data_IF_550714331189
#
_entry.id   IF_550714331189
#
_cell.length_a   1.000
_cell.length_b   1.000
_cell.length_c   1.000
_cell.angle_alpha   90.00
_cell.angle_beta   90.00
_cell.angle_gamma   90.00
#
_symmetry.space_group_name_H-M   'P 1'
#
loop_
_entity.id
_entity.type
_entity.pdbx_description
1 polymer ?
#
# COMPACT_ATOMS: atom_id res chain seq x y z
N UNK A 1 -22.75 -12.80 -21.83
CA UNK A 1 -21.72 -12.77 -21.08
C UNK A 1 -20.63 -11.87 -21.67
N UNK A 2 -20.30 -11.03 -20.67
CA UNK A 2 -19.40 -10.14 -20.95
C UNK A 2 -19.04 -9.63 -19.47
N UNK A 3 -17.91 -10.04 -18.79
CA UNK A 3 -17.75 -9.74 -17.79
C UNK A 3 -16.83 -8.07 -17.65
N UNK A 4 -17.28 -7.48 -17.15
CA UNK A 4 -16.64 -5.90 -16.99
C UNK A 4 -15.14 -6.12 -16.68
N UNK A 5 -14.10 -6.24 -16.89
CA UNK A 5 -12.78 -6.86 -16.84
C UNK A 5 -11.82 -5.64 -17.40
N UNK A 6 -11.87 -4.62 -16.55
CA UNK A 6 -10.84 -3.22 -16.68
C UNK A 6 -10.03 -3.03 -15.64
N UNK A 7 -10.23 -3.31 -14.19
CA UNK A 7 -9.28 -2.82 -13.31
C UNK A 7 -9.33 -4.02 -12.22
N UNK A 8 -10.39 -4.45 -11.58
CA UNK A 8 -9.90 -5.40 -10.83
C UNK A 8 -9.12 -7.06 -10.54
N UNK A 9 -8.55 -7.25 -12.08
CA UNK A 9 -8.02 -8.24 -12.73
C UNK A 9 -6.97 -7.77 -12.84
N UNK A 10 -5.92 -6.06 -12.48
CA UNK A 10 -5.03 -5.72 -12.60
C UNK A 10 -4.52 -6.05 -11.19
N UNK A 11 -5.68 -5.56 -10.79
CA UNK A 11 -5.31 -5.01 -8.74
C UNK A 11 -5.25 -6.13 -8.61
N UNK A 12 -5.84 -7.39 -8.79
CA UNK A 12 -5.67 -8.93 -8.44
C UNK A 12 -4.09 -9.47 -9.14
N UNK A 13 -3.74 -9.31 -9.94
CA UNK A 13 -2.41 -9.84 -10.86
C UNK A 13 -1.31 -9.33 -10.11
N UNK A 14 -1.56 -7.63 -9.69
CA UNK A 14 -0.50 -7.05 -8.93
C UNK A 14 -0.33 -7.62 -7.42
N UNK A 15 -1.47 -7.94 -7.11
CA UNK A 15 -1.63 -8.52 -4.94
C UNK A 15 -0.97 -10.13 -5.70
N UNK A 16 -1.37 -10.90 -6.66
CA UNK A 16 -0.66 -12.21 -6.34
C UNK A 16 0.77 -12.11 -6.84
N UNK A 17 1.52 -11.25 -7.60
CA UNK A 17 2.99 -11.53 -7.35
C UNK A 17 3.40 -10.71 -5.96
N UNK A 18 2.95 -10.54 -5.63
CA UNK A 18 3.53 -9.64 -4.12
C UNK A 18 3.25 -10.49 -3.32
N UNK A 19 2.18 -11.29 -3.74
CA UNK A 19 2.30 -12.80 -2.44
C UNK A 19 2.94 -13.91 -2.73
N UNK A 20 3.61 -14.43 -3.91
CA UNK A 20 4.44 -15.05 -4.21
C UNK A 20 5.48 -14.61 -3.86
N UNK A 21 6.05 -13.28 -3.88
CA UNK A 21 7.70 -12.93 -3.67
C UNK A 21 7.35 -12.89 -2.21
N UNK A 22 5.72 -12.15 -1.05
CA UNK A 22 6.21 -12.30 0.09
C UNK A 22 6.05 -14.39 0.69
N UNK A 23 5.81 -15.11 -0.03
CA UNK A 23 6.08 -16.64 0.70
C UNK A 23 7.49 -17.08 0.25
N UNK A 24 8.20 -16.50 -0.79
CA UNK A 24 9.78 -17.00 -1.12
C UNK A 24 10.25 -16.19 -0.01
N UNK A 25 10.51 -15.36 0.49
CA UNK A 25 11.05 -14.98 1.52
C UNK A 25 10.26 -14.91 2.87
N UNK A 26 9.26 -15.65 3.36
CA UNK A 26 8.71 -15.76 4.41
C UNK A 26 9.35 -16.58 5.55
N UNK A 27 10.39 -15.61 6.11
CA UNK A 27 11.34 -16.67 7.22
C UNK A 27 10.49 -16.86 8.76
N UNK A 28 9.60 -16.46 9.06
CA UNK A 28 8.31 -16.75 9.87
C UNK A 28 7.56 -17.51 10.07
N UNK A 29 7.52 -18.13 8.83
CA UNK A 29 6.34 -19.57 8.84
C UNK A 29 4.90 -18.96 8.82
N UNK A 30 4.34 -17.62 9.18
CA UNK A 30 3.61 -17.57 9.00
C UNK A 30 2.46 -16.81 7.77
N UNK A 31 1.54 -17.63 7.60
CA UNK A 31 0.54 -18.04 6.43
C UNK A 31 -0.06 -15.82 6.61
N UNK A 32 0.25 -15.74 5.62
CA UNK A 32 -0.81 -14.37 5.41
C UNK A 32 -1.54 -14.31 3.29
N UNK A 33 -2.73 -14.56 3.47
CA UNK A 33 -3.68 -13.99 2.16
C UNK A 33 -2.72 -12.83 1.40
N UNK A 34 -3.40 -12.91 0.23
CA UNK A 34 -3.58 -11.55 -0.82
C UNK A 34 -4.23 -10.34 -0.28
N UNK A 35 -5.27 -10.92 -0.02
CA UNK A 35 -5.83 -9.53 1.21
C UNK A 35 -5.14 -9.41 2.27
N UNK A 36 -5.14 -10.29 2.81
CA UNK A 36 -4.28 -9.33 4.27
C UNK A 36 -3.31 -8.85 4.24
N UNK A 37 -2.00 -8.92 2.81
CA UNK A 37 -1.32 -7.98 2.48
C UNK A 37 -1.82 -7.07 2.20
N UNK A 38 -2.44 -6.83 1.48
CA UNK A 38 -3.38 -5.56 0.83
C UNK A 38 -3.97 -4.57 1.90
N UNK A 39 -4.43 -5.13 2.83
CA UNK A 39 -4.98 -4.51 3.81
C UNK A 39 -4.06 -3.97 4.58
N UNK A 40 -3.05 -4.60 4.88
CA UNK A 40 -1.69 -4.21 5.94
C UNK A 40 -1.00 -3.26 5.09
N UNK A 41 -0.53 -3.09 3.54
CA UNK A 41 0.00 -2.70 3.33
C UNK A 41 -0.62 -0.95 3.11
N UNK A 42 -2.50 -0.91 2.58
CA UNK A 42 -3.29 0.30 3.00
C UNK A 42 -2.93 0.97 3.85
N UNK A 43 -3.03 0.42 5.12
CA UNK A 43 -2.65 1.23 6.61
C UNK A 43 -1.54 1.17 6.73
N UNK A 44 -0.37 0.99 6.39
CA UNK A 44 0.71 2.28 6.47
C UNK A 44 1.07 2.88 5.47
N UNK A 45 0.25 2.30 4.19
CA UNK A 45 0.35 3.59 3.49
C UNK A 45 -0.56 4.89 3.46
N UNK A 46 -1.82 4.66 4.41
CA UNK A 46 -2.09 5.89 4.94
C UNK A 46 -1.48 6.56 6.10
N UNK A 47 -0.91 5.89 6.94
CA UNK A 47 0.12 6.49 8.22
C UNK A 47 1.03 7.25 7.35
N UNK A 48 2.04 6.55 6.05
CA UNK A 48 3.11 7.38 5.74
C UNK A 48 2.07 8.65 5.11
N UNK A 49 0.94 8.00 4.39
CA UNK A 49 0.34 9.99 3.79
C UNK A 49 0.32 10.63 4.51
N UNK A 50 -0.51 10.87 5.78
CA UNK A 50 -0.51 11.32 6.88
C UNK A 50 0.77 12.42 7.33
N UNK A 51 1.56 11.04 7.68
CA UNK A 51 2.63 11.82 7.99
C UNK A 51 3.83 12.98 6.94
N UNK A 52 3.84 12.44 5.30
CA UNK A 52 4.53 13.02 4.42
C UNK A 52 3.63 14.40 4.19
N UNK A 53 2.12 14.71 4.51
CA UNK A 53 1.58 15.78 4.26
C UNK A 53 1.97 16.71 5.26
N UNK A 54 2.13 16.26 7.09
CA UNK A 54 2.21 17.21 8.26
C UNK A 54 3.53 17.72 7.78
N UNK A 55 4.87 16.89 7.53
CA UNK A 55 6.03 17.15 6.65
C UNK A 55 5.94 18.36 5.85
N UNK A 56 4.88 18.26 5.07
CA UNK A 56 4.68 19.09 4.10
C UNK A 56 4.18 20.80 4.65
N UNK A 57 3.01 20.62 5.35
CA UNK A 57 2.77 21.64 5.75
C UNK A 57 3.90 22.37 6.79
N UNK A 58 4.56 21.43 7.72
CA UNK A 58 5.86 22.18 8.16
C UNK A 58 6.76 23.00 7.25
N UNK A 59 7.27 22.31 6.05
CA UNK A 59 7.89 22.97 5.20
C UNK A 59 7.07 23.99 4.77
N UNK A 60 6.11 24.58 4.17
CA UNK A 60 5.42 25.44 3.56
C UNK A 60 5.06 26.50 4.47
N UNK A 61 5.19 26.12 6.20
CA UNK A 61 5.67 27.44 7.16
C UNK A 61 6.92 28.28 7.13
N UNK A 62 7.05 28.86 6.25
CA UNK A 62 7.88 29.92 5.89
C UNK A 62 8.41 30.61 7.29
N UNK A 63 9.47 30.60 8.02
CA UNK A 63 9.73 31.33 9.26
C UNK A 63 9.90 32.67 8.94
N UNK A 64 9.31 33.56 8.21
CA UNK A 64 9.58 35.13 7.67
C UNK A 64 8.40 35.24 7.84
N UNK A 65 6.93 35.30 9.16
CA UNK A 65 6.38 36.50 9.38
C UNK A 65 6.68 37.41 9.99
N UNK A 66 7.46 38.31 9.08
CA UNK A 66 7.09 40.07 9.14
C UNK A 66 6.31 40.35 8.60
#
# INVERSE_FOLDING_TARGET
QDASVGSDQTVSTYWKRIKEYFDERNTSGIFRSSDSLRQRWSTINAECSKWVGCLSNVAHMNPSGC
#
